data_IF_806616513215
#
_entry.id   IF_806616513215
#
_cell.length_a   1.000
_cell.length_b   1.000
_cell.length_c   1.000
_cell.angle_alpha   90.00
_cell.angle_beta   90.00
_cell.angle_gamma   90.00
#
_symmetry.space_group_name_H-M   'P 1'
#
loop_
_entity.id
_entity.type
_entity.pdbx_description
1 polymer ?
#
# COMPACT_ATOMS: atom_id res chain seq x y z
N UNK A 1 -13.15 2.58 -18.11
CA UNK A 1 -11.89 2.24 -18.41
C UNK A 1 -11.90 1.39 -18.39
N UNK A 2 -10.42 1.29 -19.75
CA UNK A 2 -9.48 -0.06 -19.24
C UNK A 2 -8.25 0.52 -18.39
N UNK A 3 -8.30 -0.33 -17.53
CA UNK A 3 -7.13 0.00 -16.31
C UNK A 3 -5.89 -1.21 -16.59
N UNK A 4 -4.72 -0.95 -16.28
CA UNK A 4 -3.54 -2.02 -15.82
C UNK A 4 -3.51 -1.49 -14.42
N UNK A 5 -3.45 -2.37 -13.67
CA UNK A 5 -3.34 -3.05 -12.12
C UNK A 5 -2.08 -3.79 -12.22
N UNK A 6 -0.73 -3.20 -12.03
CA UNK A 6 0.13 -4.08 -11.32
C UNK A 6 0.06 -4.17 -9.66
N UNK A 7 0.21 -5.41 -9.82
CA UNK A 7 1.08 -6.15 -8.18
C UNK A 7 -1.01 -6.55 -7.84
N UNK A 8 -1.79 -6.47 -9.06
CA UNK A 8 -3.04 -6.62 -8.41
C UNK A 8 -3.62 -7.84 -7.94
N UNK A 9 -2.39 -9.13 -8.01
CA UNK A 9 -2.69 -10.19 -7.22
C UNK A 9 -2.17 -10.22 -5.85
N UNK A 10 -1.56 -9.02 -5.14
CA UNK A 10 -1.34 -8.68 -3.76
C UNK A 10 -2.59 -7.97 -2.70
N UNK A 11 -2.03 -8.07 -1.62
CA UNK A 11 -3.07 -7.76 -0.47
C UNK A 11 -3.57 -6.49 -0.44
N UNK A 12 -2.71 -5.20 -0.99
CA UNK A 12 -3.30 -3.94 -1.39
C UNK A 12 -4.03 -3.72 -3.11
N UNK A 13 -2.93 -4.35 -3.73
CA UNK A 13 -3.47 -4.23 -4.89
C UNK A 13 -4.75 -5.20 -5.41
N UNK A 14 -5.44 -6.16 -4.61
CA UNK A 14 -6.56 -7.04 -5.09
C UNK A 14 -7.49 -6.35 -4.51
N UNK A 15 -7.48 -5.08 -3.17
CA UNK A 15 -8.68 -4.43 -3.06
C UNK A 15 -9.00 -3.24 -4.30
N UNK A 16 -7.96 -2.94 -5.14
CA UNK A 16 -8.41 -2.03 -5.64
C UNK A 16 -8.69 -2.44 -7.38
N UNK A 17 -8.58 -3.72 -7.29
CA UNK A 17 -9.18 -4.38 -8.68
C UNK A 17 -10.66 -4.39 -8.08
N UNK A 18 -10.87 -4.94 -7.41
CA UNK A 18 -12.47 -5.13 -6.83
C UNK A 18 -13.28 -4.08 -7.00
N UNK A 19 -13.03 -2.71 -6.45
CA UNK A 19 -12.88 -1.29 -6.12
C UNK A 19 -13.18 -1.24 -7.63
N UNK A 20 -12.45 -1.39 -8.58
CA UNK A 20 -12.48 -0.51 -10.24
C UNK A 20 -13.87 -1.66 -10.73
N UNK A 21 -13.46 -3.05 -10.40
CA UNK A 21 -14.59 -3.66 -11.58
C UNK A 21 -16.18 -3.29 -10.73
N UNK A 22 -15.84 -3.17 -9.43
CA UNK A 22 -17.36 -2.86 -8.93
C UNK A 22 -17.46 -1.71 -9.73
N UNK A 23 -17.05 -0.31 -9.55
CA UNK A 23 -17.11 0.60 -10.58
C UNK A 23 -17.63 0.67 -12.01
N UNK A 24 -17.54 -0.43 -12.75
CA UNK A 24 -17.65 -0.95 -14.18
C UNK A 24 -16.59 -0.59 -15.26
N UNK A 25 -15.52 -0.41 -14.65
CA UNK A 25 -14.27 -0.94 -15.19
C UNK A 25 -13.50 -1.86 -15.80
N UNK A 26 -12.77 -2.43 -16.62
CA UNK A 26 -12.22 -3.56 -17.55
C UNK A 26 -10.60 -2.97 -16.89
N UNK A 27 -10.40 -4.11 -16.02
CA UNK A 27 -9.15 -4.23 -15.34
C UNK A 27 -8.62 -5.77 -15.76
N UNK A 28 -7.10 -5.59 -15.91
CA UNK A 28 -6.03 -5.98 -16.33
C UNK A 28 -4.84 -6.34 -15.21
N UNK A 29 -4.76 -7.10 -14.66
CA UNK A 29 -3.85 -7.54 -13.58
C UNK A 29 -2.63 -8.11 -14.28
N UNK A 30 -2.00 -7.11 -13.83
CA UNK A 30 0.11 -7.69 -14.05
C UNK A 30 0.62 -7.85 -12.69
N UNK A 31 1.13 -9.40 -12.44
CA UNK A 31 1.40 -9.89 -11.65
C UNK A 31 2.07 -10.75 -11.58
N UNK A 32 3.71 -11.02 -11.15
CA UNK A 32 4.65 -11.81 -11.43
C UNK A 32 4.30 -13.31 -10.59
N UNK A 33 3.22 -12.89 -9.41
CA UNK A 33 3.08 -13.72 -8.29
C UNK A 33 3.85 -14.55 -7.24
N UNK A 34 5.01 -13.27 -7.22
CA UNK A 34 6.26 -13.63 -6.18
C UNK A 34 5.88 -13.57 -4.74
N UNK A 35 4.73 -12.51 -4.41
CA UNK A 35 3.93 -12.97 -2.87
C UNK A 35 2.47 -12.62 -3.72
N UNK A 36 1.99 -12.07 -4.62
CA UNK A 36 0.53 -11.97 -5.14
C UNK A 36 0.01 -13.36 -5.31
N UNK A 37 -1.01 -13.39 -5.13
CA UNK A 37 -1.63 -14.84 -4.94
C UNK A 37 -3.19 -14.84 -6.13
N UNK A 38 -2.77 -15.78 -7.02
CA UNK A 38 -3.82 -16.07 -8.22
C UNK A 38 -5.45 -16.06 -7.54
N UNK A 39 -5.79 -16.61 -6.17
CA UNK A 39 -7.14 -16.61 -5.71
C UNK A 39 -7.44 -15.01 -5.06
N UNK A 40 -6.72 -14.21 -4.72
CA UNK A 40 -6.88 -12.69 -4.74
C UNK A 40 -7.45 -11.83 -6.07
N UNK A 41 -7.16 -12.66 -7.16
CA UNK A 41 -7.96 -11.26 -8.27
C UNK A 41 -8.91 -11.91 -8.34
N UNK A 42 -9.72 -10.58 -8.80
CA UNK A 42 -11.24 -10.51 -9.04
C UNK A 42 -11.53 -11.69 -10.48
N UNK A 43 -12.46 -12.61 -10.05
CA UNK A 43 -12.94 -13.40 -11.50
C UNK A 43 -13.16 -12.60 -12.91
N UNK A 44 -13.22 -11.50 -12.92
CA UNK A 44 -13.88 -10.64 -13.63
C UNK A 44 -12.49 -9.91 -14.31
N UNK A 45 -11.54 -9.76 -13.55
CA UNK A 45 -10.15 -9.53 -14.14
C UNK A 45 -9.43 -10.08 -15.03
N UNK A 46 -8.73 -10.00 -16.21
CA UNK A 46 -7.62 -10.49 -16.65
C UNK A 46 -5.95 -10.32 -16.07
N UNK A 47 -6.12 -11.75 -15.66
CA UNK A 47 -4.15 -11.69 -15.30
C UNK A 47 -3.19 -11.83 -16.19
N UNK A 48 -2.74 -11.35 -15.85
CA UNK A 48 -1.43 -11.37 -17.22
C UNK A 48 0.14 -11.81 -16.30
N UNK A 49 0.45 -12.74 -16.03
CA UNK A 49 1.89 -13.50 -15.04
C UNK A 49 2.84 -12.48 -15.91
N UNK A 50 3.70 -12.08 -15.30
CA UNK A 50 4.77 -11.10 -15.59
C UNK A 50 5.02 -9.84 -14.94
N UNK A 51 6.83 -9.91 -15.08
CA UNK A 51 7.29 -9.27 -13.93
C UNK A 51 7.29 -7.82 -14.76
N UNK A 52 7.38 -6.94 -13.56
CA UNK A 52 7.92 -5.02 -13.98
C UNK A 52 8.58 -4.98 -14.24
N UNK A 53 9.62 -5.63 -14.18
CA UNK A 53 10.89 -5.84 -14.87
C UNK A 53 11.14 -6.08 -16.24
N UNK A 54 9.88 -6.58 -17.09
CA UNK A 54 10.37 -7.35 -18.42
C UNK A 54 10.21 -6.87 -19.43
N UNK A 55 10.70 -6.48 -20.00
CA UNK A 55 10.79 -5.41 -21.95
C UNK A 55 9.42 -5.70 -22.28
N UNK A 56 8.68 -6.92 -22.35
CA UNK A 56 7.44 -7.03 -22.94
C UNK A 56 6.55 -6.35 -22.34
N UNK A 57 6.94 -5.65 -21.39
CA UNK A 57 5.45 -4.58 -21.26
C UNK A 57 5.25 -4.06 -22.09
N UNK A 58 6.05 -3.49 -22.45
CA UNK A 58 5.54 -2.30 -23.62
C UNK A 58 4.74 -2.78 -24.53
N UNK A 59 5.14 -3.98 -24.79
CA UNK A 59 3.87 -4.06 -26.61
C UNK A 59 2.89 -4.55 -25.25
N UNK A 60 2.57 -5.00 -24.09
CA UNK A 60 1.64 -5.61 -23.63
C UNK A 60 0.96 -4.25 -23.81
N UNK A 61 1.18 -3.14 -23.03
CA UNK A 61 0.58 -1.60 -23.14
C UNK A 61 0.35 -1.32 -24.29
N UNK A 62 0.98 -1.64 -25.34
CA UNK A 62 0.98 -1.01 -26.90
C UNK A 62 -0.48 -2.11 -27.27
N UNK A 63 -0.80 -3.21 -27.00
CA UNK A 63 -1.81 -3.75 -27.36
C UNK A 63 -2.95 -3.28 -26.67
N UNK A 64 -3.29 -3.38 -25.34
CA UNK A 64 -4.25 -2.65 -24.16
C UNK A 64 -4.13 -1.92 -24.33
N UNK A 65 -3.51 -0.71 -24.68
CA UNK A 65 -3.74 0.80 -24.59
C UNK A 65 -4.19 1.33 -23.26
N UNK A 66 -3.92 0.73 -22.52
CA UNK A 66 -4.81 1.60 -21.34
C UNK A 66 -5.07 2.42 -20.90
N UNK A 67 -6.40 3.38 -19.93
CA UNK A 67 -6.44 4.74 -20.22
C UNK A 67 -5.63 5.06 -18.62
N UNK A 68 -5.65 4.27 -18.04
CA UNK A 68 -5.00 4.26 -16.58
C UNK A 68 -3.96 3.05 -16.26
N UNK A 69 -3.10 3.46 -15.96
CA UNK A 69 -2.10 2.20 -15.66
C UNK A 69 -2.20 2.97 -13.81
N UNK A 70 -2.22 1.51 -13.00
CA UNK A 70 -2.04 1.84 -11.32
C UNK A 70 -1.59 0.99 -10.75
N UNK A 71 -0.17 1.51 -10.28
CA UNK A 71 0.99 0.73 -10.05
C UNK A 71 1.53 0.96 -8.63
N UNK A 72 1.03 -0.99 -8.02
CA UNK A 72 0.81 -1.01 -6.95
C UNK A 72 2.08 -2.43 -6.68
N UNK A 73 2.76 -3.11 -7.58
CA UNK A 73 3.70 -3.67 -7.80
C UNK A 73 5.50 -3.05 -6.78
N UNK A 74 5.54 -3.96 -6.15
CA UNK A 74 6.57 -3.45 -5.68
C UNK A 74 7.04 -4.38 -4.62
N UNK A 75 8.44 -4.59 -4.14
CA UNK A 75 8.88 -5.52 -2.62
C UNK A 75 8.06 -4.19 -1.68
N UNK A 76 7.53 -4.76 -0.78
CA UNK A 76 7.02 -3.95 0.33
C UNK A 76 7.94 -4.34 1.42
N UNK A 77 8.82 -5.24 1.54
CA UNK A 77 9.70 -5.71 2.65
C UNK A 77 10.91 -4.65 3.55
N UNK A 78 10.65 -3.83 4.31
CA UNK A 78 11.35 -3.17 4.99
C UNK A 78 13.01 -3.75 5.06
N UNK A 79 12.85 -5.19 5.63
CA UNK A 79 13.99 -5.65 6.31
C UNK A 79 14.70 -6.53 4.85
N UNK A 80 13.72 -6.83 4.38
CA UNK A 80 14.58 -7.73 2.50
C UNK A 80 15.10 -6.22 2.23
N UNK A 81 14.59 -5.31 1.63
CA UNK A 81 15.63 -4.14 1.40
C UNK A 81 16.62 -4.30 2.21
N UNK A 82 16.69 -4.00 3.20
CA UNK A 82 18.11 -3.96 4.04
C UNK A 82 19.05 -5.37 3.65
N UNK A 83 18.46 -6.06 3.37
CA UNK A 83 19.10 -7.50 3.10
C UNK A 83 19.66 -7.29 1.96
N UNK A 84 19.05 -6.91 0.64
CA UNK A 84 18.70 -7.45 -0.52
C UNK A 84 18.61 -6.41 -1.44
N UNK A 85 19.28 -5.35 -1.05
CA UNK A 85 18.91 -3.60 -1.03
C UNK A 85 19.02 -3.59 -3.08
N UNK A 86 20.07 -4.25 -4.01
CA UNK A 86 20.04 -4.28 -5.31
C UNK A 86 18.37 -5.00 -6.16
N UNK A 87 18.13 -6.00 -5.25
CA UNK A 87 17.00 -6.21 -5.35
C UNK A 87 15.64 -5.37 -5.53
N UNK A 88 15.70 -4.54 -4.42
CA UNK A 88 14.57 -3.83 -3.94
C UNK A 88 14.74 -2.60 -5.01
N UNK A 89 15.81 -2.21 -5.22
CA UNK A 89 16.39 -0.97 -6.47
C UNK A 89 15.39 -1.89 -7.79
N UNK A 90 15.67 -2.87 -7.87
CA UNK A 90 15.47 -3.08 -9.24
C UNK A 90 13.95 -3.03 -9.42
N UNK A 91 13.32 -3.50 -7.82
CA UNK A 91 11.69 -3.89 -8.18
C UNK A 91 11.40 -2.50 -8.34
N UNK A 92 11.51 -1.42 -7.30
CA UNK A 92 11.09 -0.36 -7.06
C UNK A 92 11.39 0.57 -7.90
N UNK A 93 12.71 0.75 -8.16
CA UNK A 93 13.26 1.89 -9.39
C UNK A 93 13.14 1.46 -10.55
N UNK A 94 13.78 0.77 -10.89
CA UNK A 94 13.70 0.27 -12.06
C UNK A 94 12.70 -0.68 -13.09
N UNK A 95 11.76 -0.96 -12.01
CA UNK A 95 10.40 -1.74 -12.32
C UNK A 95 9.74 -0.42 -12.67
N UNK A 96 9.45 1.04 -11.71
CA UNK A 96 8.78 2.16 -12.28
C UNK A 96 8.71 2.35 -13.15
N UNK A 97 10.51 2.77 -13.65
CA UNK A 97 10.59 3.12 -14.60
C UNK A 97 10.53 2.54 -16.11
N UNK A 98 10.40 1.22 -15.99
CA UNK A 98 10.01 0.32 -16.68
C UNK A 98 8.20 0.79 -17.39
N UNK A 99 7.23 0.63 -16.01
CA UNK A 99 5.92 1.03 -16.47
C UNK A 99 5.90 2.52 -17.09
N UNK A 100 6.77 3.46 -16.66
CA UNK A 100 6.48 4.67 -16.60
C UNK A 100 6.93 4.73 -18.72
N UNK A 101 7.83 4.10 -19.24
CA UNK A 101 8.16 4.36 -20.07
C UNK A 101 7.53 3.55 -21.08
N UNK A 102 6.70 2.12 -20.64
CA UNK A 102 5.35 1.46 -21.30
C UNK A 102 4.54 2.45 -21.54
N UNK A 103 4.08 3.10 -20.16
CA UNK A 103 2.85 3.90 -20.51
C UNK A 103 2.84 5.36 -21.28
N UNK A 104 4.37 6.06 -21.34
CA UNK A 104 4.77 6.91 -22.55
C UNK A 104 4.34 6.30 -23.91
N UNK A 105 4.72 5.00 -24.26
CA UNK A 105 4.98 4.41 -25.32
C UNK A 105 3.73 4.48 -25.99
N UNK A 106 2.78 3.90 -24.97
CA UNK A 106 1.27 3.62 -25.55
C UNK A 106 0.39 4.52 -25.10
N UNK A 107 1.05 5.80 -24.91
CA UNK A 107 0.31 6.93 -24.64
C UNK A 107 -0.64 7.16 -23.85
N UNK A 108 -0.43 6.49 -22.82
CA UNK A 108 -1.27 6.16 -21.57
C UNK A 108 -1.82 7.20 -20.88
N UNK A 109 -3.32 7.39 -20.50
CA UNK A 109 -3.64 8.83 -19.86
C UNK A 109 -3.50 9.44 -18.86
N UNK A 110 -3.15 8.37 -17.86
CA UNK A 110 -2.57 8.59 -16.13
C UNK A 110 -1.76 7.26 -16.07
N UNK A 111 -0.95 7.64 -15.02
CA UNK A 111 -0.76 7.00 -13.85
C UNK A 111 -0.54 6.93 -12.47
N UNK A 112 -1.24 6.34 -12.05
CA UNK A 112 -1.40 6.23 -10.42
C UNK A 112 -0.46 5.47 -9.29
N UNK A 113 0.31 6.15 -9.00
CA UNK A 113 1.92 5.61 -8.57
C UNK A 113 1.23 5.45 -7.34
N UNK A 114 1.68 4.26 -6.21
CA UNK A 114 1.73 3.91 -4.93
C UNK A 114 2.76 4.13 -4.36
N UNK A 115 2.39 5.00 -3.31
CA UNK A 115 4.36 5.69 -2.77
C UNK A 115 3.85 5.43 -1.46
N UNK A 116 4.73 5.66 -0.16
CA UNK A 116 4.40 5.10 1.21
C UNK A 116 5.03 6.77 2.13
N UNK A 117 3.61 6.94 2.40
CA UNK A 117 3.85 7.59 3.43
C UNK A 117 4.15 7.72 5.16
N UNK A 118 4.18 5.92 5.56
CA UNK A 118 4.57 5.60 6.55
C UNK A 118 6.33 5.12 6.52
N UNK A 119 6.49 5.47 5.61
CA UNK A 119 7.99 5.07 5.20
C UNK A 119 8.62 6.20 4.61
N UNK A 120 8.37 6.85 3.69
CA UNK A 120 9.36 8.35 2.67
C UNK A 120 9.82 9.24 3.77
N UNK A 121 9.18 9.46 5.20
CA UNK A 121 9.08 10.72 5.71
C UNK A 121 10.40 10.39 6.95
N UNK A 122 10.28 8.92 6.94
CA UNK A 122 11.74 8.81 8.47
C UNK A 122 11.69 9.25 9.46
N UNK A 123 12.57 10.00 9.45
CA UNK A 123 12.58 10.96 11.22
C UNK A 123 11.16 12.16 11.34
N UNK A 124 10.77 12.13 12.05
CA UNK A 124 9.98 13.12 12.24
C UNK A 124 9.93 14.50 12.90
N UNK A 125 9.89 15.36 11.82
CA UNK A 125 10.50 16.92 11.99
C UNK A 125 9.49 17.31 13.17
N UNK A 126 7.88 17.09 12.87
CA UNK A 126 6.49 17.66 12.85
C UNK A 126 5.29 16.20 12.85
N UNK A 127 4.01 16.68 13.78
CA UNK A 127 3.09 16.01 13.45
C UNK A 127 2.12 16.52 13.16
N UNK A 128 0.92 16.39 12.96
CA UNK A 128 1.06 15.48 12.35
C UNK A 128 1.69 15.69 10.68
N UNK A 129 2.35 14.62 9.97
CA UNK A 129 3.07 14.72 8.55
C UNK A 129 2.29 14.91 7.58
N UNK A 130 1.85 16.07 7.17
CA UNK A 130 1.99 16.34 5.58
C UNK A 130 2.20 16.44 4.24
N UNK A 131 2.39 16.64 3.14
CA UNK A 131 2.79 16.34 2.00
C UNK A 131 4.29 16.92 1.81
N UNK A 132 4.09 18.35 2.85
CA UNK A 132 5.68 19.15 2.59
C UNK A 132 6.25 18.90 3.74
N UNK A 133 6.20 17.75 4.58
CA UNK A 133 6.40 17.29 5.18
C UNK A 133 8.70 16.65 4.72
N UNK A 134 9.33 17.06 4.81
CA UNK A 134 10.47 16.61 4.31
C UNK A 134 11.08 15.32 4.46
N UNK A 135 11.05 14.93 3.18
CA UNK A 135 11.42 13.46 2.97
C UNK A 135 13.09 12.88 3.46
N UNK A 136 12.94 12.01 4.64
CA UNK A 136 13.80 12.09 4.90
C UNK A 136 14.08 10.04 5.27
N UNK A 137 14.24 9.67 3.93
CA UNK A 137 13.80 7.87 4.07
C UNK A 137 14.87 7.25 4.86
N UNK A 138 15.13 6.13 5.49
CA UNK A 138 15.81 5.57 6.64
C UNK A 138 16.02 4.36 6.51
N UNK A 139 15.60 3.41 4.91
CA UNK A 139 15.87 2.11 4.41
C UNK A 139 16.25 2.10 2.94
N UNK A 140 16.46 1.52 2.64
CA UNK A 140 16.21 1.28 1.01
C UNK A 140 15.12 0.91 0.27
N UNK A 141 13.88 0.59 1.26
CA UNK A 141 12.68 0.43 0.61
C UNK A 141 12.28 1.86 0.73
N UNK A 142 12.18 2.62 1.49
CA UNK A 142 11.57 4.16 1.61
C UNK A 142 12.09 4.86 0.62
N UNK A 143 13.63 4.92 0.51
CA UNK A 143 14.12 5.78 -0.74
C UNK A 143 13.71 5.12 -1.95
N UNK A 144 13.52 3.86 -2.07
CA UNK A 144 12.98 3.04 -3.37
C UNK A 144 11.94 4.23 -3.85
N UNK A 145 10.72 3.62 -2.75
CA UNK A 145 9.26 4.33 -3.16
C UNK A 145 9.39 6.03 -3.33
N UNK A 146 10.48 6.45 -2.45
CA UNK A 146 10.69 8.43 -2.94
C UNK A 146 11.13 8.44 -4.32
N UNK A 147 11.97 7.97 -4.84
CA UNK A 147 12.86 8.00 -5.66
C UNK A 147 11.76 7.55 -7.00
N UNK A 148 10.75 6.36 -6.94
CA UNK A 148 10.05 6.06 -7.90
C UNK A 148 8.56 7.36 -7.89
N UNK A 149 8.16 8.29 -6.77
CA UNK A 149 7.03 9.11 -7.12
C UNK A 149 8.31 10.47 -7.76
N UNK A 150 9.50 10.48 -7.79
CA UNK A 150 9.82 11.67 -8.01
C UNK A 150 10.49 11.33 -9.48
N UNK A 151 10.24 9.92 -10.07
CA UNK A 151 10.15 9.86 -11.49
C UNK A 151 8.44 9.78 -12.18
N UNK A 152 8.33 9.79 -11.26
CA UNK A 152 6.38 9.82 -11.67
C UNK A 152 6.28 11.63 -11.65
N UNK A 153 6.42 12.08 -11.30
CA UNK A 153 6.51 13.29 -11.49
C UNK A 153 7.17 14.19 -12.40
N UNK A 154 8.80 13.69 -12.53
CA UNK A 154 9.55 14.14 -13.64
C UNK A 154 8.66 13.57 -15.10
N UNK A 155 8.41 12.60 -15.25
CA UNK A 155 7.36 12.24 -16.17
C UNK A 155 6.82 13.16 -16.74
N UNK A 156 5.82 13.29 -15.51
CA UNK A 156 5.13 14.53 -15.69
C UNK A 156 5.44 15.22 -16.30
N UNK A 157 6.41 16.04 -15.55
CA UNK A 157 7.27 17.25 -16.25
C UNK A 157 7.84 17.34 -17.86
N UNK A 158 8.57 16.22 -18.17
CA UNK A 158 9.18 16.05 -19.27
C UNK A 158 8.29 16.11 -20.19
N UNK A 159 7.20 14.50 -19.93
CA UNK A 159 6.50 14.13 -21.37
C UNK A 159 5.03 14.57 -21.21
N UNK A 160 4.82 15.45 -20.04
CA UNK A 160 3.12 15.63 -20.10
C UNK A 160 2.26 14.36 -19.41
N UNK A 161 2.76 13.52 -18.87
CA UNK A 161 2.05 12.16 -18.30
C UNK A 161 1.49 12.71 -17.19
N UNK A 162 0.16 12.47 -17.20
CA UNK A 162 -0.62 12.63 -16.08
C UNK A 162 -0.50 12.02 -15.02
N UNK A 163 -0.26 12.37 -13.80
CA UNK A 163 -0.14 11.15 -13.01
C UNK A 163 -0.65 12.08 -11.55
N UNK A 164 -1.02 10.67 -10.28
CA UNK A 164 -1.42 10.68 -8.58
C UNK A 164 -0.61 10.26 -8.19
N UNK A 165 0.38 10.52 -6.96
CA UNK A 165 0.81 9.67 -6.13
C UNK A 165 0.40 9.65 -4.82
N UNK A 166 0.00 8.47 -4.22
CA UNK A 166 -0.82 7.98 -3.03
C UNK A 166 0.22 7.33 -2.37
N UNK A 167 0.32 8.34 -1.03
CA UNK A 167 1.29 8.00 0.02
C UNK A 167 0.82 7.14 1.11
N UNK A 168 0.56 6.08 1.22
CA UNK A 168 -0.25 5.00 2.26
C UNK A 168 0.20 5.20 3.60
N UNK A 169 -0.44 5.37 4.28
CA UNK A 169 0.19 4.98 5.90
C UNK A 169 0.15 3.89 6.10
N UNK A 170 -0.32 3.00 7.18
CA UNK A 170 -0.03 1.65 7.94
C UNK A 170 -1.26 1.22 7.00
N UNK A 171 -1.24 0.28 5.84
CA UNK A 171 -2.60 -0.27 5.67
C UNK A 171 -2.98 -1.56 5.96
N UNK A 172 -4.05 -2.07 6.30
CA UNK A 172 -3.86 -3.22 7.46
C UNK A 172 -5.90 -3.81 6.13
N UNK A 173 -6.03 -5.07 6.38
CA UNK A 173 -7.17 -5.36 5.98
C UNK A 173 -7.19 -7.09 4.97
N UNK A 174 -8.28 -7.25 5.01
CA UNK A 174 -8.21 -9.10 4.71
C UNK A 174 -7.27 -8.88 3.26
N UNK A 175 -7.04 -10.30 3.11
CA UNK A 175 -6.02 -10.87 2.25
C UNK A 175 -4.68 -10.58 2.80
N UNK A 176 -4.02 -9.40 3.52
CA UNK A 176 -2.54 -9.31 3.88
C UNK A 176 -2.22 -10.74 4.85
N UNK A 177 -1.07 -10.38 4.40
CA UNK A 177 -0.15 -12.11 4.82
C UNK A 177 0.47 -12.14 6.10
N UNK A 178 -0.23 -13.26 6.84
CA UNK A 178 0.61 -13.18 8.25
C UNK A 178 2.07 -13.32 8.04
N UNK A 179 2.60 -14.27 7.43
CA UNK A 179 3.80 -14.20 7.16
C UNK A 179 5.09 -13.64 6.52
N UNK A 180 6.31 -13.71 7.26
CA UNK A 180 7.04 -12.87 6.58
C UNK A 180 7.52 -11.48 7.27
N UNK A 181 7.03 -10.74 6.21
CA UNK A 181 6.99 -8.98 6.86
C UNK A 181 5.83 -8.02 6.86
N UNK A 182 5.06 -8.97 7.39
CA UNK A 182 3.57 -9.16 7.69
C UNK A 182 3.27 -7.22 8.51
N UNK A 183 2.54 -6.54 7.98
CA UNK A 183 1.95 -6.13 9.29
C UNK A 183 1.00 -6.83 10.31
N UNK A 184 1.39 -5.87 11.81
CA UNK A 184 1.14 -5.85 13.25
C UNK A 184 -0.22 -6.73 12.87
N UNK A 185 -0.80 -6.06 12.60
CA UNK A 185 -2.49 -6.50 12.48
C UNK A 185 -2.63 -8.08 11.99
N UNK A 186 -2.06 -8.41 10.61
CA UNK A 186 -2.05 -9.28 10.36
C UNK A 186 -1.42 -10.56 11.02
N UNK A 187 -0.04 -10.13 11.86
CA UNK A 187 0.61 -11.43 12.75
C UNK A 187 -0.38 -11.88 13.65
N UNK A 188 -1.12 -10.66 14.52
CA UNK A 188 -2.16 -10.57 15.38
C UNK A 188 -2.83 -11.14 15.26
N UNK A 189 -3.82 -11.27 14.40
CA UNK A 189 -4.81 -12.34 14.21
C UNK A 189 -4.64 -13.93 13.59
N UNK A 190 -3.59 -13.85 12.72
CA UNK A 190 -3.00 -15.36 13.00
C UNK A 190 -2.53 -15.49 13.82
N UNK A 191 -1.78 -15.09 15.50
CA UNK A 191 -1.33 -15.53 16.40
C UNK A 191 -2.83 -16.08 17.10
N UNK A 192 -3.94 -14.97 17.38
CA UNK A 192 -4.92 -15.35 17.90
C UNK A 192 -5.56 -16.36 17.35
N UNK A 193 -5.76 -16.89 16.42
CA UNK A 193 -6.35 -18.37 15.28
C UNK A 193 -5.61 -19.00 15.71
N UNK A 194 -4.32 -19.01 16.14
CA UNK A 194 -3.78 -20.04 16.53
C UNK A 194 -3.39 -20.81 17.43
N UNK A 195 -4.20 -19.78 18.32
CA UNK A 195 -4.50 -19.88 19.84
C UNK A 195 -2.84 -19.56 20.64
N UNK A 196 -2.00 -18.81 20.00
CA UNK A 196 -0.54 -17.80 20.22
C UNK A 196 -0.51 -16.62 20.77
N UNK A 197 -0.28 -16.34 22.27
CA UNK A 197 -0.42 -14.91 22.51
C UNK A 197 0.72 -13.95 21.51
N UNK A 198 0.37 -12.86 21.45
CA UNK A 198 1.07 -12.12 20.40
C UNK A 198 2.33 -11.65 21.18
N UNK A 199 3.09 -11.27 20.69
CA UNK A 199 4.16 -9.95 21.25
C UNK A 199 4.35 -8.80 20.84
N UNK A 200 4.23 -8.00 21.77
CA UNK A 200 4.35 -6.60 21.50
C UNK A 200 5.90 -6.41 21.97
N UNK A 201 6.87 -5.60 20.78
CA UNK A 201 8.30 -5.14 20.93
C UNK A 201 8.11 -4.04 22.14
N UNK A 202 8.91 -3.47 22.34
CA UNK A 202 9.48 -2.60 23.24
C UNK A 202 7.59 -2.09 24.57
N UNK A 203 7.88 -1.34 24.72
CA UNK A 203 6.75 -0.82 25.90
C UNK A 203 5.14 -0.91 24.91
N UNK A 204 4.72 -1.10 23.99
CA UNK A 204 3.69 -0.86 23.10
C UNK A 204 3.17 0.29 22.95
N UNK A 205 3.85 1.53 23.42
CA UNK A 205 2.96 3.22 23.24
C UNK A 205 3.59 3.27 21.92
N UNK A 206 4.43 2.71 21.38
CA UNK A 206 4.86 3.12 19.87
C UNK A 206 3.72 3.37 19.03
N UNK A 207 3.06 4.59 18.20
CA UNK A 207 1.87 4.92 17.62
C UNK A 207 2.15 4.88 16.22
N UNK A 208 0.87 4.06 14.94
CA UNK A 208 0.97 4.44 14.16
C UNK A 208 0.22 4.92 13.34
N UNK A 209 -0.67 4.89 12.16
CA UNK A 209 -1.51 5.60 11.43
C UNK A 209 -2.16 4.44 10.76
N UNK A 210 -3.36 3.74 11.09
CA UNK A 210 -3.55 2.61 10.49
C UNK A 210 -4.73 3.13 9.84
N UNK A 211 -4.72 2.52 8.39
CA UNK A 211 -5.56 2.57 7.22
C UNK A 211 -6.17 1.31 6.97
N UNK A 212 -7.43 1.26 6.62
CA UNK A 212 -8.08 0.15 6.26
C UNK A 212 -8.01 0.07 4.90
N UNK A 213 -7.70 -1.05 4.00
CA UNK A 213 -7.72 -1.48 2.72
C UNK A 213 -8.68 -0.92 1.92
N UNK A 214 -9.60 -1.12 2.08
CA UNK A 214 -10.72 -0.60 1.61
C UNK A 214 -11.12 1.01 1.17
N UNK A 215 -10.55 1.90 2.21
CA UNK A 215 -9.68 3.51 2.46
C UNK A 215 -9.35 3.53 1.25
N UNK A 216 -8.19 3.06 1.19
CA UNK A 216 -7.13 2.79 0.25
C UNK A 216 -7.45 2.47 -0.97
N UNK A 217 -8.51 1.72 -1.52
CA UNK A 217 -9.16 1.35 -2.54
C UNK A 217 -10.06 2.33 -2.98
N UNK A 218 -11.20 3.45 -2.16
CA UNK A 218 -12.42 4.02 -2.54
C UNK A 218 -11.11 5.31 -2.73
N UNK A 219 -9.84 6.10 -2.01
CA UNK A 219 -8.80 6.59 -2.60
C UNK A 219 -8.55 6.58 -3.96
N UNK A 220 -8.33 5.47 -4.57
CA UNK A 220 -7.60 5.06 -5.98
C UNK A 220 -8.82 4.99 -6.95
N UNK A 221 -9.49 4.97 -6.78
CA UNK A 221 -11.29 5.27 -7.80
C UNK A 221 -11.39 7.07 -7.36
N UNK A 222 -11.34 7.49 -6.87
CA UNK A 222 -10.85 8.88 -6.99
C UNK A 222 -9.80 9.65 -7.13
N UNK A 223 -8.50 8.59 -7.46
CA UNK A 223 -7.74 9.56 -8.16
C UNK A 223 -7.27 8.90 -9.65
N UNK A 224 -8.72 8.21 -10.18
CA UNK A 224 -8.74 7.77 -11.16
C UNK A 224 -9.20 9.66 -12.21
N UNK A 225 -10.34 10.05 -11.85
CA UNK A 225 -10.83 11.61 -12.59
C UNK A 225 -10.05 12.70 -11.29
N UNK A 226 -9.07 12.49 -10.54
CA UNK A 226 -9.14 14.00 -9.67
C UNK A 226 -7.38 13.56 -9.47
N UNK A 227 -6.80 14.79 -9.19
CA UNK A 227 -5.62 14.52 -8.84
C UNK A 227 -4.41 14.55 -9.24
N UNK A 228 -4.80 15.35 -10.88
CA UNK A 228 -3.40 15.44 -11.30
C UNK A 228 -2.20 16.31 -10.88
N UNK A 229 -0.66 15.77 -11.08
CA UNK A 229 0.36 16.18 -11.25
C UNK A 229 0.67 16.54 -9.42
N UNK A 230 -0.25 15.92 -8.57
CA UNK A 230 -0.71 16.03 -6.91
C UNK A 230 -0.01 14.47 -6.37
N UNK A 231 0.57 14.83 -5.15
CA UNK A 231 0.69 13.31 -4.06
C UNK A 231 -0.26 13.86 -3.01
N UNK A 232 -0.86 12.84 -2.70
CA UNK A 232 -1.71 13.15 -1.31
C UNK A 232 -1.05 11.48 -0.08
N UNK A 233 -1.05 12.31 0.71
CA UNK A 233 -1.22 11.07 2.05
C UNK A 233 -2.69 10.64 2.32
N UNK A 234 -2.70 9.08 2.33
CA UNK A 234 -4.34 8.23 2.84
C UNK A 234 -3.55 7.16 4.04
N UNK A 235 -4.32 8.62 5.16
CA UNK A 235 -3.98 7.60 6.18
C UNK A 235 -5.40 7.93 6.91
N UNK A 236 -5.64 7.67 8.17
CA UNK A 236 -6.78 8.09 9.16
C UNK A 236 -6.31 9.58 10.24
N UNK A 237 -4.84 10.28 9.98
CA UNK A 237 -4.86 11.05 10.71
C UNK A 237 -4.30 11.17 12.00
N UNK A 238 -4.73 9.54 13.03
CA UNK A 238 -4.77 9.04 13.91
C UNK A 238 -3.54 8.21 14.40
N UNK A 239 -2.77 8.72 15.35
CA UNK A 239 -1.64 7.51 16.17
C UNK A 239 -2.42 6.90 17.07
N UNK A 240 -2.81 5.52 16.67
CA UNK A 240 -3.31 4.52 17.22
C UNK A 240 -1.84 3.59 17.21
N UNK A 241 -1.78 3.15 19.38
CA UNK A 241 -0.82 2.53 19.81
C UNK A 241 -0.72 1.03 19.62
N UNK A 242 0.73 0.43 19.35
CA UNK A 242 -0.07 -1.09 19.33
C UNK A 242 -0.54 -1.96 20.61
N UNK A 243 -0.30 -0.65 21.75
CA UNK A 243 -1.37 -1.74 22.98
C UNK A 243 -3.02 -1.66 22.52
N UNK A 244 -3.35 -0.02 22.18
CA UNK A 244 -4.54 0.06 21.62
C UNK A 244 -5.22 -1.34 20.63
N UNK A 245 -3.95 -1.38 19.64
CA UNK A 245 -4.45 -2.25 18.49
C UNK A 245 -4.64 -4.16 19.04
N UNK A 246 -3.82 -4.19 20.08
CA UNK A 246 -4.29 -5.55 20.36
C UNK A 246 -4.99 -5.72 21.10
N UNK A 247 -5.42 -4.89 22.21
CA UNK A 247 -6.69 -4.86 23.38
C UNK A 247 -7.94 -4.90 22.07
N UNK A 248 -7.90 -3.99 21.24
CA UNK A 248 -9.06 -3.84 20.41
C UNK A 248 -9.17 -5.07 19.98
N UNK A 249 -8.17 -5.58 19.09
CA UNK A 249 -8.25 -7.19 18.60
C UNK A 249 -9.11 -8.25 19.20
N UNK A 250 -8.34 -8.21 20.73
CA UNK A 250 -8.37 -9.17 21.63
C UNK A 250 -9.54 -9.17 21.98
N UNK A 251 -10.37 -8.13 21.98
CA UNK A 251 -11.70 -7.81 22.27
C UNK A 251 -12.81 -8.44 21.16
N UNK A 252 -12.13 -8.07 20.04
CA UNK A 252 -13.00 -8.89 18.84
C UNK A 252 -12.98 -10.12 19.15
N UNK A 253 -11.79 -11.09 19.36
CA UNK A 253 -11.25 -12.31 19.36
C UNK A 253 -12.34 -12.91 20.52
N UNK A 254 -12.64 -12.24 21.29
CA UNK A 254 -13.37 -12.63 22.50
C UNK A 254 -12.52 -13.12 23.57
N UNK A 255 -11.00 -12.71 23.45
CA UNK A 255 -10.08 -13.30 24.07
C UNK A 255 -9.58 -12.26 25.19
N UNK A 256 -9.44 -12.47 26.39
CA UNK A 256 -8.63 -11.76 27.52
C UNK A 256 -7.01 -12.32 27.54
N UNK A 257 -6.19 -11.38 27.17
CA UNK A 257 -4.95 -11.64 26.70
C UNK A 257 -4.10 -10.94 27.49
N UNK A 258 -2.94 -11.20 27.61
CA UNK A 258 -1.87 -10.26 28.38
C UNK A 258 -0.68 -10.68 27.35
N UNK A 259 -0.13 -9.68 26.52
CA UNK A 259 0.45 -10.25 25.52
C UNK A 259 2.12 -10.01 26.20
N UNK A 260 2.89 -10.86 25.26
CA UNK A 260 3.85 -10.98 25.53
C UNK A 260 4.88 -9.93 25.48
N UNK A 261 6.03 -9.84 25.98
CA UNK A 261 6.71 -8.51 25.77
C UNK A 261 8.23 -8.75 25.37
N UNK A 262 8.53 -7.99 23.80
CA UNK A 262 9.35 -8.21 23.67
C UNK A 262 10.76 -7.06 23.33
N UNK A 263 12.29 -7.01 22.71
CA UNK A 263 12.40 -5.74 23.03
C UNK A 263 12.27 -4.63 21.93
N UNK A 264 13.21 -3.77 22.20
CA UNK A 264 12.62 -2.25 21.72
C UNK A 264 13.78 -2.75 20.13
N UNK A 265 12.84 -2.17 18.86
CA UNK A 265 13.20 -2.82 17.88
C UNK A 265 14.61 -1.20 17.25
N UNK A 266 15.69 -1.58 17.19
CA UNK A 266 16.11 -0.63 16.08
C UNK A 266 15.22 -0.11 15.54
N UNK A 267 15.58 1.51 15.35
CA UNK A 267 15.03 2.49 13.93
C UNK A 267 13.49 2.92 14.44
N UNK A 268 12.53 2.08 15.08
CA UNK A 268 11.79 2.42 16.05
C UNK A 268 11.03 3.57 15.85
N UNK A 269 10.56 4.20 15.31
CA UNK A 269 10.04 6.17 15.60
C UNK A 269 8.75 5.59 16.86
N UNK A 270 8.80 6.29 18.07
CA UNK A 270 7.78 6.45 18.64
C UNK A 270 6.47 6.82 18.48
N UNK A 271 6.28 7.58 17.23
CA UNK A 271 5.03 8.24 16.44
C UNK A 271 5.38 8.54 15.58
N UNK A 272 4.52 8.03 14.71
CA UNK A 272 4.37 7.90 13.10
C UNK A 272 2.81 8.36 12.96
N UNK A 273 2.10 9.31 12.01
CA UNK A 273 0.76 9.49 11.55
C UNK A 273 0.81 10.91 10.39
N UNK A 274 -0.14 10.90 9.59
CA UNK A 274 -0.08 11.52 8.66
C UNK A 274 -1.34 12.71 8.91
N UNK A 275 -1.45 13.97 7.97
CA UNK A 275 -2.68 14.72 8.06
C UNK A 275 -2.24 14.79 6.53
N UNK A 276 -3.94 14.53 6.28
CA UNK A 276 -4.93 13.63 5.25
C UNK A 276 -5.49 15.02 4.70
N UNK A 277 -5.39 15.93 4.82
CA UNK A 277 -6.18 17.16 4.52
C UNK A 277 -6.40 17.65 3.80
N UNK A 278 -5.21 17.42 2.72
CA UNK A 278 -4.82 17.94 1.73
C UNK A 278 -5.80 17.01 0.65
N UNK A 279 -5.66 15.48 0.55
CA UNK A 279 -6.77 15.04 -0.33
C UNK A 279 -8.39 14.80 0.23
N UNK A 280 -8.79 15.18 1.45
CA UNK A 280 -9.95 15.52 1.61
C UNK A 280 -10.59 17.12 0.90
N UNK A 281 -10.08 18.10 0.81
CA UNK A 281 -10.05 19.39 0.26
C UNK A 281 -10.59 18.99 -0.93
N UNK A 282 -9.34 18.22 -2.16
CA UNK A 282 -8.96 18.48 -3.45
C UNK A 282 -9.91 17.21 -3.78
N UNK A 283 -10.24 16.12 -3.16
CA UNK A 283 -11.05 15.06 -3.55
C UNK A 283 -11.99 14.57 -2.96
N UNK A 284 -12.19 14.99 -2.04
CA UNK A 284 -13.54 14.46 -1.11
C UNK A 284 -13.39 13.52 -0.48
N UNK A 285 -11.94 13.01 -0.29
CA UNK A 285 -11.85 11.51 0.50
C UNK A 285 -11.41 11.93 1.76
N UNK A 286 -12.39 10.82 2.74
CA UNK A 286 -11.78 10.28 4.02
C UNK A 286 -12.16 8.73 4.17
N UNK A 287 -10.64 8.80 5.03
CA UNK A 287 -11.14 7.45 5.57
C UNK A 287 -12.59 7.12 6.47
N UNK A 288 -12.72 6.29 6.20
CA UNK A 288 -14.73 6.09 6.31
C UNK A 288 -14.15 4.98 7.57
N UNK A 289 -13.52 3.59 7.42
CA UNK A 289 -13.74 2.67 8.15
C UNK A 289 -13.40 3.18 9.51
N UNK A 290 -13.26 2.98 10.91
CA UNK A 290 -13.40 3.06 11.99
C UNK A 290 -12.46 1.95 12.36
N UNK A 291 -11.25 2.11 13.08
CA UNK A 291 -9.94 1.21 13.76
C UNK A 291 -11.05 0.11 14.42
N UNK A 292 -11.96 -0.20 15.10
CA UNK A 292 -12.53 -1.45 15.28
C UNK A 292 -12.85 -2.37 14.06
N UNK A 293 -14.35 -1.20 13.61
CA UNK A 293 -15.01 -2.19 12.38
C UNK A 293 -13.80 -2.58 11.06
N UNK A 294 -13.02 -2.17 10.81
CA UNK A 294 -11.46 -2.51 9.88
C UNK A 294 -11.18 -3.87 10.32
N UNK A 295 -10.29 -4.18 11.85
CA UNK A 295 -10.53 -5.29 12.47
C UNK A 295 -11.10 -6.11 12.78
N UNK A 296 -12.56 -6.31 12.96
CA UNK A 296 -13.56 -6.82 12.95
C UNK A 296 -13.36 -7.24 11.67
N UNK A 297 -13.60 -7.00 10.25
CA UNK A 297 -14.09 -7.07 8.96
C UNK A 297 -12.54 -7.82 8.68
N UNK A 298 -11.06 -7.72 9.17
CA UNK A 298 -9.97 -8.49 9.01
C UNK A 298 -10.12 -9.39 9.85
N UNK A 299 -10.56 -9.81 10.85
CA UNK A 299 -10.52 -10.80 12.28
C UNK A 299 -11.56 -11.80 11.73
N UNK A 300 -12.77 -11.72 10.71
CA UNK A 300 -13.87 -12.31 10.13
C UNK A 300 -12.94 -12.88 8.62
N UNK A 301 -11.95 -12.45 8.14
CA UNK A 301 -11.41 -13.09 6.97
C UNK A 301 -10.66 -14.01 7.83
N UNK A 302 -9.50 -13.67 8.31
CA UNK A 302 -8.83 -14.76 8.77
C UNK A 302 -9.65 -15.78 9.18
N UNK A 303 -10.75 -15.56 10.44
CA UNK A 303 -11.35 -16.78 11.08
C UNK A 303 -12.26 -17.47 10.17
N UNK A 304 -12.93 -17.08 8.98
CA UNK A 304 -13.68 -17.95 7.60
C UNK A 304 -13.10 -19.33 7.28
N UNK A 305 -13.78 -20.32 7.37
CA UNK A 305 -13.23 -21.41 6.83
C UNK A 305 -12.98 -20.88 4.87
N UNK A 306 -11.46 -21.42 4.85
CA UNK A 306 -11.39 -21.38 3.47
C UNK A 306 -11.79 -22.10 1.97
#
# INVERSE_FOLDING_TARGET
>A
MRIIVTGGAGFVGSHIVDAYITAGHQVIVVDNLSTGKRENVHPEARLVEMDVGDPGLVDLFCTEKPDVVNHHAANASVSLSVRRPLFDAGQNVLGTLNILEAARQAEVGKVIYISSGGAMYGTVEYLAMDEDHPASPVSPYALSKYTGERYVRLYGEIHGLRWTSLRYANVYGPRQDPYGEAGVVAIFCQNLQDGIVPEIHWDGEQSRDFVYAGDCAHANLLALEGGDGQAYNVGTGIGTSINTLFHTLTNIAGQDLTPRRGPRRPGDARTSYLDCGKIERELGWKARAGLREGLERTWNHFTSPR
#
